data_IF_167580402053
#
_entry.id   IF_167580402053
#
_cell.length_a   1.000
_cell.length_b   1.000
_cell.length_c   1.000
_cell.angle_alpha   90.00
_cell.angle_beta   90.00
_cell.angle_gamma   90.00
#
_symmetry.space_group_name_H-M   'P 1'
#
loop_
_entity.id
_entity.type
_entity.pdbx_description
1 polymer ?
#
# COMPACT_ATOMS: atom_id res chain seq x y z
N UNK A 1 -6.97 20.24 9.63
CA UNK A 1 -7.06 18.53 10.07
C UNK A 1 -5.84 18.03 8.89
N UNK A 2 -4.78 18.87 8.63
CA UNK A 2 -4.15 18.44 7.13
C UNK A 2 -2.62 18.40 7.68
N UNK A 3 -2.14 17.31 7.31
CA UNK A 3 -0.34 17.48 6.92
C UNK A 3 -0.21 18.50 5.76
N UNK A 4 0.59 20.10 6.20
CA UNK A 4 0.83 20.72 5.19
C UNK A 4 2.19 20.56 4.93
N UNK A 5 2.92 20.60 3.98
CA UNK A 5 4.01 21.13 3.44
C UNK A 5 4.74 22.26 2.76
N UNK A 6 5.22 22.60 3.47
CA UNK A 6 6.32 24.22 3.40
C UNK A 6 7.53 23.56 2.44
N UNK A 7 6.85 24.17 0.93
CA UNK A 7 8.08 23.81 0.01
C UNK A 7 9.12 24.65 0.03
N UNK A 8 9.32 25.59 1.40
CA UNK A 8 10.43 26.70 1.19
C UNK A 8 11.83 26.12 0.61
N UNK A 9 12.75 27.03 -0.36
CA UNK A 9 13.83 26.60 -1.36
C UNK A 9 14.93 26.75 0.27
N UNK A 10 15.06 27.16 1.10
CA UNK A 10 15.78 27.73 1.91
C UNK A 10 15.67 26.74 3.38
N UNK A 11 14.55 26.59 3.74
CA UNK A 11 13.78 25.33 4.75
C UNK A 11 12.97 24.48 4.22
N UNK A 12 12.51 23.80 4.10
CA UNK A 12 11.61 23.10 3.72
C UNK A 12 11.42 22.78 4.95
N UNK A 13 9.88 22.49 5.04
CA UNK A 13 9.24 21.72 6.42
C UNK A 13 7.90 21.42 6.16
N UNK A 14 7.80 20.03 7.24
CA UNK A 14 6.25 19.70 7.42
C UNK A 14 5.37 19.48 8.59
N UNK A 15 4.05 20.41 8.71
CA UNK A 15 3.63 20.37 9.68
C UNK A 15 2.30 19.26 9.46
N UNK A 16 2.56 18.75 10.90
CA UNK A 16 2.00 17.22 10.92
C UNK A 16 1.22 17.85 12.54
N UNK A 17 -0.22 17.93 12.09
CA UNK A 17 -0.94 17.92 13.38
C UNK A 17 -1.41 16.14 14.02
N UNK A 18 -1.07 16.01 15.54
CA UNK A 18 -0.95 15.17 16.00
C UNK A 18 -2.29 15.36 17.01
N UNK A 19 -2.92 14.57 17.90
CA UNK A 19 -3.95 14.10 18.93
C UNK A 19 -4.01 15.30 19.73
N UNK A 20 -5.23 15.72 19.98
CA UNK A 20 -5.29 17.36 21.02
C UNK A 20 -4.33 18.32 20.78
N UNK A 21 -3.87 19.00 21.47
CA UNK A 21 -2.99 20.11 21.71
C UNK A 21 -1.63 20.28 20.59
N UNK A 22 -1.15 18.37 20.42
CA UNK A 22 0.48 18.21 20.11
C UNK A 22 0.07 18.39 18.26
N UNK A 23 1.54 19.22 18.60
CA UNK A 23 1.77 19.61 16.80
C UNK A 23 3.40 19.13 16.66
N UNK A 24 3.71 18.33 15.09
CA UNK A 24 5.10 17.84 14.76
C UNK A 24 4.97 18.73 13.59
N UNK A 25 6.52 18.90 14.19
CA UNK A 25 7.39 19.90 12.76
C UNK A 25 8.31 19.39 12.80
N UNK A 26 8.79 19.28 10.75
CA UNK A 26 9.44 18.24 10.59
C UNK A 26 10.45 19.43 9.56
N UNK A 27 11.89 19.44 9.82
CA UNK A 27 12.81 20.07 8.86
C UNK A 27 13.89 19.65 8.17
N UNK A 28 14.16 19.94 6.88
CA UNK A 28 14.93 19.08 6.26
C UNK A 28 16.24 20.08 6.64
N UNK A 29 16.97 18.99 7.06
CA UNK A 29 18.62 19.66 7.41
C UNK A 29 19.64 19.68 6.65
N UNK A 30 20.25 21.06 5.93
CA UNK A 30 20.78 20.92 4.92
C UNK A 30 22.16 21.27 4.68
N UNK A 31 22.49 21.06 6.26
CA UNK A 31 24.21 21.13 6.56
C UNK A 31 24.86 20.53 7.30
N UNK A 32 25.89 20.02 7.45
CA UNK A 32 26.61 19.16 8.03
C UNK A 32 26.85 20.08 9.73
N UNK A 33 25.90 20.35 10.18
CA UNK A 33 25.96 21.05 12.00
C UNK A 33 25.84 19.44 13.12
N UNK A 34 26.48 20.00 13.91
CA UNK A 34 26.66 18.81 14.65
C UNK A 34 25.20 18.65 15.33
N UNK A 35 24.90 17.84 15.71
CA UNK A 35 24.03 16.97 16.43
C UNK A 35 23.39 18.37 17.95
N UNK A 36 24.00 18.03 18.79
CA UNK A 36 24.24 19.15 19.38
C UNK A 36 23.65 20.35 19.39
N UNK A 37 24.48 21.08 18.08
CA UNK A 37 23.66 22.39 17.62
C UNK A 37 22.42 22.27 17.23
N UNK A 38 21.94 21.48 16.19
CA UNK A 38 20.75 21.19 15.48
C UNK A 38 19.71 20.80 17.19
N UNK A 39 20.00 20.11 17.61
CA UNK A 39 19.16 19.96 18.81
C UNK A 39 18.53 20.91 20.17
N UNK A 40 19.73 21.71 19.73
CA UNK A 40 19.91 23.09 20.75
C UNK A 40 18.27 23.41 20.53
N UNK A 41 17.73 23.96 21.69
CA UNK A 41 16.07 24.72 22.15
C UNK A 41 16.38 26.66 21.21
N UNK A 42 17.67 26.69 21.44
CA UNK A 42 17.77 28.34 20.41
C UNK A 42 17.45 27.83 18.81
N UNK A 43 18.05 26.74 18.37
CA UNK A 43 18.42 26.08 17.06
C UNK A 43 17.06 26.01 16.88
N UNK A 44 15.80 25.16 17.43
CA UNK A 44 14.84 24.68 17.30
C UNK A 44 13.50 25.86 17.07
N UNK A 45 13.70 26.66 18.10
CA UNK A 45 12.92 27.66 18.41
C UNK A 45 13.40 28.55 17.25
N UNK A 46 14.18 28.92 16.61
CA UNK A 46 14.59 29.60 15.41
C UNK A 46 13.50 28.94 14.03
N UNK A 47 13.83 27.59 14.06
CA UNK A 47 13.08 27.23 12.77
C UNK A 47 11.51 27.45 13.25
N UNK A 48 11.22 27.67 14.40
CA UNK A 48 9.94 27.29 14.38
C UNK A 48 9.38 29.13 14.41
N UNK A 49 10.00 29.84 14.36
CA UNK A 49 9.69 31.38 14.57
C UNK A 49 8.56 31.78 13.59
N UNK A 50 8.72 31.34 12.11
CA UNK A 50 7.56 31.84 11.37
C UNK A 50 6.27 31.43 11.80
N UNK A 51 6.47 30.18 12.87
CA UNK A 51 4.83 29.55 12.40
C UNK A 51 4.44 30.05 14.14
N UNK A 52 5.36 30.19 15.34
CA UNK A 52 5.11 29.59 16.57
C UNK A 52 5.93 30.99 17.43
N UNK A 53 5.82 31.19 18.66
CA UNK A 53 6.56 32.08 19.41
C UNK A 53 6.20 31.23 20.91
N UNK A 54 7.74 31.04 21.18
CA UNK A 54 8.53 30.68 22.26
C UNK A 54 7.59 30.18 23.38
N UNK A 55 6.42 31.71 23.77
CA UNK A 55 5.40 31.83 24.61
C UNK A 55 3.91 30.70 24.01
N UNK A 56 3.83 30.44 23.61
CA UNK A 56 2.32 29.26 22.74
C UNK A 56 2.81 28.19 22.80
N UNK A 57 3.80 27.50 22.99
CA UNK A 57 4.14 26.22 23.16
C UNK A 57 5.44 25.68 23.72
N UNK A 58 5.47 24.58 24.33
CA UNK A 58 6.88 23.76 24.45
C UNK A 58 6.98 23.10 23.99
N UNK A 59 8.29 22.67 23.87
CA UNK A 59 9.28 21.80 23.35
C UNK A 59 9.00 20.03 23.51
N UNK A 60 7.99 19.28 23.69
CA UNK A 60 7.88 18.16 24.00
C UNK A 60 8.90 16.89 23.49
N UNK A 61 9.00 16.97 22.44
CA UNK A 61 10.28 16.15 22.16
C UNK A 61 11.53 16.52 20.89
N UNK A 62 12.41 16.58 20.68
CA UNK A 62 12.73 16.75 19.82
C UNK A 62 13.76 15.50 19.40
N UNK A 63 14.09 15.20 17.76
CA UNK A 63 14.78 14.50 17.13
C UNK A 63 15.62 14.34 16.37
N UNK A 64 16.45 14.04 15.74
CA UNK A 64 17.00 13.60 14.18
C UNK A 64 16.83 12.46 13.55
N UNK A 65 16.16 12.08 12.24
CA UNK A 65 16.04 11.20 11.61
C UNK A 65 16.34 11.16 10.36
N UNK A 66 17.22 9.83 10.06
CA UNK A 66 17.73 10.18 8.57
C UNK A 66 17.32 8.81 8.00
N UNK A 67 16.67 8.85 7.06
CA UNK A 67 16.05 7.79 5.81
C UNK A 67 16.57 7.31 5.43
N UNK A 68 16.41 6.48 4.88
CA UNK A 68 16.91 5.27 4.06
C UNK A 68 16.44 4.71 3.06
N UNK A 69 16.69 4.41 1.37
CA UNK A 69 16.29 3.78 1.09
C UNK A 69 17.03 2.87 0.64
N UNK A 70 16.14 1.07 0.89
CA UNK A 70 16.72 0.08 0.89
C UNK A 70 15.69 -1.15 0.53
N UNK A 71 16.27 -2.13 -0.06
CA UNK A 71 15.45 -3.65 0.17
C UNK A 71 16.23 -4.44 -0.02
N UNK A 72 15.99 -5.60 0.33
CA UNK A 72 17.19 -6.45 0.83
C UNK A 72 16.57 -7.48 -0.18
N UNK A 73 18.00 -8.01 -0.93
CA UNK A 73 18.64 -9.22 -1.91
C UNK A 73 17.09 -10.57 -2.02
N UNK A 74 17.41 -10.92 -0.22
CA UNK A 74 16.78 -12.23 -0.29
C UNK A 74 15.90 -11.82 0.96
N UNK A 75 14.52 -12.24 0.71
CA UNK A 75 13.35 -12.41 1.99
C UNK A 75 12.68 -13.54 2.49
N UNK A 76 13.72 -14.66 1.52
CA UNK A 76 13.26 -15.64 2.59
C UNK A 76 14.62 -16.54 2.29
N UNK A 77 14.93 -17.50 3.63
CA UNK A 77 16.21 -18.76 3.92
C UNK A 77 15.82 -19.73 4.56
N UNK A 78 15.12 -20.60 3.64
CA UNK A 78 14.47 -22.30 4.28
C UNK A 78 13.32 -21.46 5.19
N UNK A 79 13.12 -21.65 6.21
CA UNK A 79 11.67 -21.12 7.16
C UNK A 79 12.15 -19.80 7.41
N UNK A 80 12.78 -19.04 6.91
CA UNK A 80 12.87 -18.01 7.88
C UNK A 80 12.39 -17.00 7.06
N UNK A 81 11.84 -15.71 7.44
CA UNK A 81 11.10 -14.17 6.30
C UNK A 81 11.28 -13.46 7.52
N UNK A 82 11.52 -12.50 5.99
CA UNK A 82 11.77 -11.19 6.51
C UNK A 82 10.80 -10.44 6.11
N UNK A 83 9.90 -9.28 6.73
CA UNK A 83 9.11 -8.54 6.43
C UNK A 83 8.78 -6.91 6.38
N UNK A 84 8.46 -6.04 5.92
CA UNK A 84 8.21 -4.42 6.84
C UNK A 84 9.68 -3.63 6.26
N UNK A 85 9.93 -3.36 7.49
CA UNK A 85 11.08 -2.81 7.74
C UNK A 85 12.55 -3.81 7.43
N UNK A 86 12.24 -4.50 8.05
CA UNK A 86 13.11 -5.43 8.07
C UNK A 86 13.37 -6.54 6.39
N UNK A 87 12.56 -5.88 5.62
CA UNK A 87 12.96 -6.67 4.22
C UNK A 87 13.08 -5.42 3.04
N UNK A 88 12.87 -4.30 3.27
CA UNK A 88 12.34 -2.39 2.57
C UNK A 88 12.52 -1.55 4.03
N UNK A 89 13.24 -0.45 3.79
CA UNK A 89 13.24 0.68 3.87
C UNK A 89 12.78 1.65 2.81
N UNK A 90 11.79 2.83 3.23
CA UNK A 90 11.18 3.85 2.22
C UNK A 90 10.97 4.86 2.88
N UNK A 91 11.30 6.17 2.31
CA UNK A 91 11.07 7.51 2.97
C UNK A 91 9.49 7.83 3.41
N UNK A 92 9.42 8.41 4.46
CA UNK A 92 8.51 8.86 4.89
C UNK A 92 7.20 9.79 4.31
N UNK A 93 7.61 10.13 2.95
CA UNK A 93 6.70 11.59 2.04
C UNK A 93 5.42 11.13 1.69
N UNK A 94 5.07 9.73 1.46
CA UNK A 94 3.54 8.97 1.43
C UNK A 94 2.85 8.50 2.04
N UNK A 95 3.66 8.19 3.78
CA UNK A 95 3.58 7.45 4.54
C UNK A 95 2.89 5.94 4.46
N UNK A 96 3.58 5.60 3.43
CA UNK A 96 3.14 3.80 3.32
C UNK A 96 4.21 2.60 4.05
N UNK A 97 5.33 2.63 4.76
CA UNK A 97 6.12 1.54 5.17
C UNK A 97 5.14 0.83 5.96
N UNK A 98 4.34 1.59 7.00
CA UNK A 98 4.06 0.61 7.40
C UNK A 98 2.44 -0.33 6.59
N UNK A 99 2.05 0.57 6.27
CA UNK A 99 1.28 0.04 5.03
C UNK A 99 1.31 -1.47 4.32
N UNK A 100 2.65 -0.63 3.82
CA UNK A 100 3.53 -1.87 2.75
C UNK A 100 3.82 -3.23 4.04
N UNK A 101 4.37 -2.99 4.77
CA UNK A 101 4.41 -4.09 5.80
C UNK A 101 3.52 -4.89 6.32
N UNK A 102 2.18 -4.08 6.34
CA UNK A 102 0.92 -4.83 6.83
C UNK A 102 0.63 -5.69 5.14
N UNK A 103 0.89 -5.43 4.30
CA UNK A 103 0.66 -6.00 2.65
C UNK A 103 1.23 -7.34 3.04
N UNK A 104 2.52 -6.97 3.50
CA UNK A 104 3.56 -8.01 3.80
C UNK A 104 3.07 -9.30 4.49
N UNK A 105 2.97 -9.52 5.51
CA UNK A 105 2.56 -9.68 6.13
C UNK A 105 1.42 -10.55 5.69
N UNK A 106 0.04 -9.68 5.31
CA UNK A 106 -1.11 -10.48 4.37
C UNK A 106 -0.80 -11.37 3.72
N UNK A 107 0.50 -11.11 2.64
CA UNK A 107 0.79 -11.80 1.52
C UNK A 107 0.94 -13.47 2.30
N UNK A 108 2.08 -12.87 2.77
CA UNK A 108 2.88 -14.13 3.52
C UNK A 108 1.97 -15.41 4.54
N UNK A 109 1.37 -14.55 5.36
CA UNK A 109 0.19 -15.53 6.34
C UNK A 109 -0.74 -16.33 5.80
N UNK A 110 -1.11 -15.83 4.72
CA UNK A 110 -2.04 -17.18 4.00
C UNK A 110 -1.57 -17.99 3.36
N UNK A 111 -0.56 -17.37 2.39
CA UNK A 111 0.20 -18.64 1.96
C UNK A 111 1.48 -19.77 2.87
N UNK A 112 1.48 -18.93 3.89
CA UNK A 112 2.05 -20.22 4.98
C UNK A 112 1.11 -21.05 5.59
N UNK A 113 -0.51 -20.31 5.63
CA UNK A 113 -1.49 -21.25 6.46
C UNK A 113 -1.49 -22.03 5.23
N UNK A 114 -1.44 -21.98 4.08
CA UNK A 114 -2.19 -23.12 2.86
C UNK A 114 -1.31 -24.15 3.21
N UNK A 115 0.16 -23.71 3.38
CA UNK A 115 1.16 -24.44 2.99
C UNK A 115 1.22 -25.62 4.24
N UNK A 116 1.14 -25.29 5.22
CA UNK A 116 0.90 -26.09 6.51
C UNK A 116 -0.52 -26.95 6.44
N UNK A 117 -1.47 -26.65 5.98
CA UNK A 117 -2.69 -27.06 5.89
C UNK A 117 -2.79 -28.46 4.74
N UNK A 118 -2.50 -27.83 3.64
CA UNK A 118 -1.90 -28.64 2.32
C UNK A 118 -1.03 -29.19 1.84
N UNK A 119 0.07 -29.17 3.19
CA UNK A 119 0.99 -29.83 2.38
C UNK A 119 2.13 -29.11 1.20
N UNK A 120 1.67 -28.25 0.81
CA UNK A 120 2.33 -27.86 -0.22
C UNK A 120 4.06 -27.66 -0.73
N UNK A 121 4.77 -27.52 -1.39
CA UNK A 121 5.94 -27.39 -1.38
C UNK A 121 6.35 -25.54 -1.35
N UNK A 122 7.84 -25.80 -0.90
CA UNK A 122 8.44 -24.79 -0.12
C UNK A 122 8.48 -23.66 -1.35
N UNK A 123 8.66 -23.94 -2.48
CA UNK A 123 8.53 -23.51 -3.81
C UNK A 123 6.92 -22.36 -3.73
N UNK A 124 6.06 -22.71 -3.25
CA UNK A 124 4.90 -21.99 -3.21
C UNK A 124 5.02 -20.64 -2.48
N UNK A 125 6.00 -20.93 -1.55
CA UNK A 125 6.71 -19.80 -0.20
C UNK A 125 7.24 -18.16 -1.05
N UNK A 126 8.01 -18.69 -2.34
CA UNK A 126 9.05 -18.08 -2.71
C UNK A 126 8.24 -16.99 -3.66
N UNK A 127 7.31 -17.35 -4.32
CA UNK A 127 5.71 -16.42 -4.98
C UNK A 127 5.73 -14.85 -3.70
N UNK A 128 6.02 -15.20 -2.78
CA UNK A 128 5.84 -14.35 -1.59
C UNK A 128 7.06 -12.94 -1.98
N UNK A 129 8.44 -13.60 -1.80
CA UNK A 129 9.22 -11.73 -2.41
C UNK A 129 9.08 -11.66 -3.91
N UNK A 130 8.75 -12.79 -5.12
CA UNK A 130 8.27 -12.17 -6.16
C UNK A 130 7.25 -11.44 -6.70
N UNK A 131 6.35 -11.69 -5.45
CA UNK A 131 5.03 -10.54 -6.13
C UNK A 131 5.07 -9.34 -5.06
N UNK A 132 5.63 -8.97 -3.69
CA UNK A 132 5.96 -8.11 -2.73
C UNK A 132 6.93 -7.18 -3.01
N UNK A 133 8.52 -7.90 -3.95
CA UNK A 133 9.50 -7.12 -4.07
C UNK A 133 9.37 -6.02 -5.37
N UNK A 134 8.92 -6.58 -6.22
CA UNK A 134 8.32 -5.35 -7.38
C UNK A 134 6.97 -4.49 -6.49
N UNK A 135 6.45 -4.97 -6.05
CA UNK A 135 5.55 -3.78 -5.56
C UNK A 135 5.81 -2.94 -4.20
N UNK A 136 6.99 -3.43 -3.66
CA UNK A 136 7.58 -2.64 -2.46
C UNK A 136 8.48 -1.63 -3.05
N UNK A 137 9.27 -2.06 -4.57
CA UNK A 137 10.17 -1.13 -5.17
C UNK A 137 9.11 0.05 -5.96
N UNK A 138 8.25 -0.25 -6.19
CA UNK A 138 7.45 0.72 -7.30
C UNK A 138 6.86 1.95 -5.95
N UNK A 139 6.93 1.48 -4.71
CA UNK A 139 6.50 2.46 -3.88
C UNK A 139 7.57 3.16 -3.28
N UNK A 140 8.65 2.37 -2.90
CA UNK A 140 10.13 3.11 -2.37
C UNK A 140 10.66 4.15 -3.39
N UNK A 141 10.28 4.02 -4.96
CA UNK A 141 10.94 4.98 -6.13
C UNK A 141 10.01 6.28 -5.76
N UNK A 142 8.57 6.15 -5.92
CA UNK A 142 7.78 6.56 -5.82
C UNK A 142 7.78 7.73 -4.80
N UNK A 143 7.95 7.23 -3.28
CA UNK A 143 8.99 8.08 -2.05
C UNK A 143 10.15 8.68 -2.57
N UNK A 144 10.87 7.85 -3.06
CA UNK A 144 12.22 8.74 -3.35
C UNK A 144 12.30 10.12 -3.95
N UNK A 145 11.38 9.74 -5.37
CA UNK A 145 10.90 11.18 -6.32
C UNK A 145 9.90 12.30 -5.75
N UNK A 146 9.10 11.77 -4.62
CA UNK A 146 8.38 12.54 -3.74
C UNK A 146 9.08 13.66 -2.73
N UNK A 147 10.14 13.33 -2.37
CA UNK A 147 11.39 13.54 -1.40
C UNK A 147 11.65 14.17 -2.26
N UNK A 148 12.49 14.28 -3.60
CA UNK A 148 13.49 14.99 -4.15
C UNK A 148 12.13 16.53 -4.46
N UNK A 149 10.60 16.21 -4.97
CA UNK A 149 10.35 17.00 -5.08
C UNK A 149 9.79 18.11 -3.98
N UNK A 150 9.55 17.63 -2.88
CA UNK A 150 9.70 18.19 -1.43
C UNK A 150 10.89 19.16 -1.44
N UNK A 151 12.13 18.42 -1.91
CA UNK A 151 13.21 19.27 -1.18
C UNK A 151 13.89 20.47 -2.34
N UNK A 152 13.69 20.09 -3.67
CA UNK A 152 13.93 20.47 -4.91
C UNK A 152 12.59 21.32 -5.43
N UNK A 153 12.47 22.49 -4.68
CA UNK A 153 11.25 23.87 -4.98
C UNK A 153 11.78 23.96 -6.82
N UNK A 154 10.66 24.16 -7.68
CA UNK A 154 11.17 24.52 -8.85
C UNK A 154 11.34 23.47 -9.72
N UNK A 155 11.70 21.96 -9.58
CA UNK A 155 11.68 21.23 -10.62
C UNK A 155 10.62 21.20 -11.16
N UNK A 156 10.11 21.35 -12.62
CA UNK A 156 9.30 21.44 -13.87
C UNK A 156 8.85 19.63 -13.60
N UNK A 157 9.74 18.88 -13.11
CA UNK A 157 9.61 17.92 -13.64
C UNK A 157 8.84 16.42 -13.02
N UNK A 158 8.14 16.72 -12.29
CA UNK A 158 7.29 15.66 -12.04
C UNK A 158 5.64 16.39 -12.58
N UNK A 159 5.69 15.96 -13.67
CA UNK A 159 4.03 16.12 -14.10
C UNK A 159 3.08 14.78 -13.88
N UNK A 160 3.84 13.46 -13.94
CA UNK A 160 2.73 12.46 -13.72
C UNK A 160 2.13 12.70 -12.19
N UNK A 161 1.25 12.30 -12.51
CA UNK A 161 -0.09 12.24 -11.27
C UNK A 161 -0.07 13.28 -10.49
N UNK A 162 -0.01 14.72 -10.84
CA UNK A 162 -0.38 15.94 -10.49
C UNK A 162 -1.27 16.40 -10.56
N UNK A 163 -2.80 16.40 -10.18
CA UNK A 163 -3.56 17.40 -10.68
C UNK A 163 -3.50 18.79 -10.13
N UNK A 164 -3.59 19.56 -10.83
CA UNK A 164 -4.10 20.71 -10.36
C UNK A 164 -5.64 21.56 -10.23
N UNK A 165 -5.90 21.60 -8.98
CA UNK A 165 -7.38 22.48 -8.51
C UNK A 165 -6.80 24.01 -8.96
N UNK A 166 -8.42 24.40 -9.32
CA UNK A 166 -9.30 25.72 -9.83
C UNK A 166 -8.17 27.07 -8.78
N UNK A 167 -8.24 26.57 -7.21
CA UNK A 167 -7.35 26.88 -6.53
C UNK A 167 -5.81 27.03 -6.29
N UNK A 168 -5.35 26.38 -7.48
CA UNK A 168 -3.72 25.96 -7.04
C UNK A 168 -3.44 25.29 -6.43
N UNK A 169 -3.96 24.85 -5.82
CA UNK A 169 -3.71 22.97 -4.75
C UNK A 169 -3.30 22.38 -6.09
N UNK A 170 -2.43 21.13 -5.89
CA UNK A 170 -2.05 20.40 -6.84
C UNK A 170 -1.89 19.20 -5.46
N UNK A 171 -2.54 18.03 -6.42
CA UNK A 171 -2.88 16.40 -5.53
C UNK A 171 -2.28 15.91 -6.22
N UNK A 172 -1.79 14.79 -5.47
CA UNK A 172 -1.36 13.41 -6.34
C UNK A 172 -2.71 12.15 -6.15
N UNK A 173 -2.60 11.47 -6.74
CA UNK A 173 -3.33 10.16 -6.47
C UNK A 173 -2.41 9.23 -6.02
N UNK A 174 -2.71 8.51 -4.92
CA UNK A 174 -2.23 7.49 -4.46
C UNK A 174 -1.98 6.08 -4.97
N UNK A 175 -0.84 5.91 -5.64
CA UNK A 175 -0.74 4.69 -6.25
C UNK A 175 -0.98 3.27 -5.73
N UNK A 176 -1.32 2.63 -6.71
CA UNK A 176 -1.93 1.47 -6.19
C UNK A 176 -1.14 0.07 -6.98
N UNK A 177 0.67 0.23 -6.85
CA UNK A 177 1.49 -0.55 -7.40
C UNK A 177 0.58 -2.27 -7.78
N UNK A 178 0.95 -3.25 -8.53
CA UNK A 178 0.67 -4.23 -8.54
C UNK A 178 1.26 -5.45 -8.13
N UNK A 179 1.25 -6.64 -7.51
CA UNK A 179 1.98 -7.50 -7.30
C UNK A 179 2.81 -7.57 -8.61
N UNK A 180 4.03 -8.10 -8.19
CA UNK A 180 5.57 -8.38 -9.28
C UNK A 180 4.73 -10.42 -9.81
N UNK A 181 5.98 -10.93 -10.42
CA UNK A 181 5.36 -11.72 -10.98
C UNK A 181 5.32 -13.40 -9.69
N UNK A 182 4.13 -13.69 -10.00
CA UNK A 182 4.03 -14.90 -8.68
C UNK A 182 2.20 -15.66 -9.41
N UNK A 183 1.87 -15.89 -8.40
CA UNK A 183 0.31 -17.01 -8.55
C UNK A 183 -0.32 -15.99 -9.80
N UNK A 184 -0.99 -17.28 -10.43
CA UNK A 184 -1.73 -16.67 -11.39
C UNK A 184 -1.03 -16.19 -12.93
N UNK A 185 -1.61 -16.12 -14.32
CA UNK A 185 -1.33 -15.87 -15.02
C UNK A 185 -0.79 -14.46 -14.93
N UNK A 186 0.12 -14.33 -15.93
CA UNK A 186 0.52 -13.25 -16.19
C UNK A 186 0.45 -12.68 -17.70
N UNK A 187 -0.70 -13.47 -18.36
CA UNK A 187 -1.98 -12.70 -19.66
C UNK A 187 -2.55 -12.20 -18.93
N UNK A 188 -2.95 -12.42 -17.99
CA UNK A 188 -4.23 -11.45 -16.94
C UNK A 188 -3.79 -10.48 -16.83
N UNK A 189 -4.32 -9.22 -17.39
CA UNK A 189 -4.06 -7.88 -17.12
C UNK A 189 -4.29 -7.36 -15.87
N UNK A 190 -5.95 -7.95 -15.26
CA UNK A 190 -5.91 -7.70 -13.74
C UNK A 190 -5.57 -8.51 -12.76
N UNK A 191 -4.70 -9.22 -13.04
CA UNK A 191 -3.86 -9.97 -11.69
C UNK A 191 -2.80 -9.53 -11.38
N UNK A 192 -2.82 -9.27 -9.63
CA UNK A 192 -2.04 -8.35 -9.03
C UNK A 192 -2.43 -7.30 -8.46
N UNK A 193 -3.75 -6.63 -9.44
CA UNK A 193 -4.05 -5.31 -8.54
C UNK A 193 -4.85 -5.69 -7.45
N UNK A 194 -4.58 -5.11 -6.57
CA UNK A 194 -5.67 -5.03 -5.31
C UNK A 194 -7.33 -4.70 -5.54
N UNK A 195 -8.44 -5.52 -5.29
CA UNK A 195 -9.32 -5.56 -5.24
C UNK A 195 -10.03 -4.66 -4.19
N UNK A 196 -10.75 -3.42 -4.60
CA UNK A 196 -11.15 -2.55 -3.68
C UNK A 196 -12.07 -3.09 -2.46
N UNK A 197 -12.25 -2.42 -1.59
CA UNK A 197 -13.30 -3.02 -0.13
C UNK A 197 -14.73 -2.64 -0.96
N UNK A 198 -15.44 -3.64 -0.68
CA UNK A 198 -16.80 -3.61 -1.28
C UNK A 198 -17.70 -3.73 0.26
N UNK A 199 -18.99 -2.65 -0.05
CA UNK A 199 -19.84 -3.25 1.38
C UNK A 199 -21.18 -3.84 0.75
N UNK A 200 -21.26 -5.24 1.38
CA UNK A 200 -22.83 -5.96 0.94
C UNK A 200 -23.93 -5.87 1.83
N UNK A 201 -25.08 -6.10 1.43
CA UNK A 201 -25.99 -5.67 1.50
C UNK A 201 -26.26 -5.37 2.69
N UNK A 202 -25.65 -6.35 3.32
CA UNK A 202 -25.71 -6.12 5.38
C UNK A 202 -25.17 -5.35 5.61
N UNK A 203 -24.87 -4.47 5.39
CA UNK A 203 -23.79 -3.21 5.84
C UNK A 203 -22.42 -3.46 6.16
N UNK A 204 -21.93 -4.99 6.39
CA UNK A 204 -20.52 -5.26 6.48
C UNK A 204 -20.07 -5.06 5.14
N UNK A 205 -18.49 -5.08 5.34
CA UNK A 205 -17.74 -4.90 4.25
C UNK A 205 -17.29 -6.56 4.29
N UNK A 206 -16.18 -7.02 2.66
CA UNK A 206 -15.87 -7.75 2.77
C UNK A 206 -15.10 -8.61 3.32
N UNK A 207 -13.85 -7.90 4.33
CA UNK A 207 -13.51 -8.50 5.14
C UNK A 207 -13.75 -8.65 6.38
N UNK A 208 -14.68 -7.56 6.80
CA UNK A 208 -15.41 -8.39 7.92
C UNK A 208 -15.84 -9.70 8.12
N UNK A 209 -16.11 -9.98 6.84
CA UNK A 209 -17.17 -11.06 6.98
C UNK A 209 -15.83 -12.26 6.48
N UNK A 210 -15.41 -12.07 5.43
CA UNK A 210 -14.57 -13.17 4.81
C UNK A 210 -12.84 -12.75 4.78
N UNK A 211 -12.28 -12.79 5.73
CA UNK A 211 -10.91 -11.79 5.89
C UNK A 211 -9.89 -12.75 5.67
N UNK A 212 -10.61 -14.32 5.56
CA UNK A 212 -9.47 -15.25 5.99
C UNK A 212 -9.45 -16.60 4.19
N UNK A 213 -10.32 -15.99 3.42
CA UNK A 213 -11.21 -16.90 2.54
C UNK A 213 -10.94 -16.31 0.84
N UNK A 214 -10.16 -17.31 0.03
CA UNK A 214 -10.51 -16.59 -1.71
C UNK A 214 -11.68 -16.38 -2.05
N UNK A 215 -12.30 -15.61 -2.29
CA UNK A 215 -13.46 -14.91 -3.27
C UNK A 215 -13.66 -15.53 -4.23
N UNK A 216 -14.58 -16.00 -4.87
CA UNK A 216 -15.29 -15.78 -6.17
C UNK A 216 -16.29 -14.96 -6.22
N UNK A 217 -16.36 -13.72 -7.08
CA UNK A 217 -17.10 -12.64 -7.09
C UNK A 217 -17.78 -12.94 -8.98
N UNK A 218 -19.49 -12.94 -9.05
CA UNK A 218 -19.48 -13.46 -10.27
C UNK A 218 -21.11 -12.99 -9.99
N UNK A 219 -22.43 -13.37 -11.29
CA UNK A 219 -23.55 -12.88 -11.18
C UNK A 219 -23.90 -14.30 -10.54
N UNK A 220 -25.38 -13.74 -9.96
CA UNK A 220 -26.15 -15.50 -8.58
C UNK A 220 -26.36 -16.28 -9.97
N UNK A 221 -26.73 -15.93 -11.51
CA UNK A 221 -26.76 -17.13 -12.45
C UNK A 221 -25.50 -18.23 -12.18
N UNK A 222 -24.46 -17.46 -12.64
CA UNK A 222 -22.93 -17.95 -12.77
C UNK A 222 -22.84 -18.78 -11.56
N UNK A 223 -23.00 -18.41 -10.51
CA UNK A 223 -22.26 -18.54 -9.46
C UNK A 223 -22.83 -20.15 -8.86
N UNK A 224 -24.40 -20.37 -9.13
CA UNK A 224 -25.27 -21.76 -9.50
C UNK A 224 -24.16 -22.48 -10.27
N UNK A 225 -24.11 -22.49 -11.03
CA UNK A 225 -23.05 -23.43 -12.08
C UNK A 225 -21.36 -23.60 -11.52
N UNK A 226 -20.79 -23.14 -10.66
CA UNK A 226 -19.87 -23.22 -9.91
C UNK A 226 -19.93 -23.75 -8.79
N UNK A 227 -19.92 -25.22 -8.93
CA UNK A 227 -19.66 -25.79 -7.68
C UNK A 227 -18.47 -26.21 -7.29
N UNK A 228 -17.34 -25.32 -6.18
CA UNK A 228 -16.49 -25.89 -5.53
C UNK A 228 -15.94 -25.21 -4.02
N UNK A 229 -15.47 -26.58 -3.55
CA UNK A 229 -15.47 -26.02 -1.73
C UNK A 229 -14.65 -25.59 -1.60
N UNK A 230 -13.48 -24.91 -2.23
CA UNK A 230 -12.26 -24.25 -2.09
C UNK A 230 -12.44 -22.58 -1.92
N UNK A 231 -13.49 -22.19 -2.90
CA UNK A 231 -13.92 -20.85 -2.96
C UNK A 231 -15.11 -20.24 -2.73
N UNK A 232 -15.05 -19.47 -1.71
CA UNK A 232 -16.70 -19.01 -1.58
C UNK A 232 -16.99 -17.94 -2.48
N UNK A 233 -18.37 -18.28 -3.40
CA UNK A 233 -19.44 -17.14 -4.31
C UNK A 233 -19.67 -16.10 -3.83
N UNK A 234 -19.39 -15.44 -3.70
CA UNK A 234 -20.11 -13.91 -3.91
C UNK A 234 -21.10 -13.03 -5.00
N UNK A 235 -22.04 -13.01 -5.01
CA UNK A 235 -22.65 -12.70 -5.48
C UNK A 235 -23.25 -11.59 -5.43
N UNK A 236 -24.61 -10.75 -6.97
CA UNK A 236 -25.42 -9.64 -6.56
C UNK A 236 -26.68 -9.49 -6.14
N UNK A 237 -27.17 -10.96 -5.41
CA UNK A 237 -27.53 -10.94 -3.91
C UNK A 237 -26.87 -10.41 -2.90
N UNK A 238 -25.37 -10.72 -2.86
CA UNK A 238 -24.74 -9.94 -1.85
C UNK A 238 -24.04 -8.69 -1.70
N UNK A 239 -23.72 -8.24 -2.76
CA UNK A 239 -23.28 -6.88 -3.08
C UNK A 239 -24.18 -6.20 -3.92
N UNK A 240 -24.27 -4.79 -3.51
CA UNK A 240 -25.49 -3.83 -4.50
C UNK A 240 -24.60 -3.56 -5.86
N UNK A 241 -24.84 -3.56 -7.30
CA UNK A 241 -23.93 -3.29 -8.24
C UNK A 241 -22.64 -3.98 -9.08
N UNK A 242 -22.77 -5.36 -8.39
CA UNK A 242 -21.21 -6.09 -8.16
C UNK A 242 -21.04 -6.25 -9.99
N UNK A 243 -22.20 -6.28 -10.76
CA UNK A 243 -22.67 -6.08 -12.33
C UNK A 243 -21.48 -5.17 -12.81
N UNK A 244 -21.86 -4.24 -12.23
CA UNK A 244 -20.47 -2.73 -12.68
C UNK A 244 -19.24 -2.76 -12.61
N UNK A 245 -18.71 -3.54 -11.43
CA UNK A 245 -17.61 -4.22 -10.41
C UNK A 245 -17.23 -4.99 -12.13
N UNK A 246 -17.89 -5.83 -12.28
CA UNK A 246 -17.46 -7.37 -13.23
C UNK A 246 -17.17 -6.75 -14.79
N UNK A 247 -18.30 -5.58 -14.81
CA UNK A 247 -17.82 -4.72 -15.99
C UNK A 247 -16.80 -4.31 -16.46
N UNK A 248 -16.59 -2.97 -15.05
CA UNK A 248 -15.14 -2.72 -14.99
C UNK A 248 -13.91 -3.25 -14.94
N UNK A 249 -13.31 -4.49 -14.65
CA UNK A 249 -12.50 -5.30 -15.08
C UNK A 249 -12.52 -5.85 -16.46
N UNK A 250 -13.93 -6.02 -17.46
CA UNK A 250 -14.10 -7.04 -18.51
C UNK A 250 -14.10 -8.21 -18.01
N UNK A 251 -14.79 -8.88 -17.17
CA UNK A 251 -15.10 -10.20 -16.47
C UNK A 251 -16.21 -10.67 -16.13
N UNK A 252 -16.72 -11.64 -16.38
CA UNK A 252 -17.60 -12.41 -16.12
C UNK A 252 -17.82 -13.08 -14.74
N UNK A 253 -16.14 -13.19 -14.14
CA UNK A 253 -16.06 -13.82 -12.69
C UNK A 253 -14.92 -13.18 -12.51
N UNK A 254 -14.18 -12.93 -11.34
CA UNK A 254 -13.15 -12.36 -10.33
C UNK A 254 -13.23 -13.38 -9.37
N UNK A 255 -11.48 -13.67 -9.17
CA UNK A 255 -11.22 -14.48 -8.14
C UNK A 255 -10.33 -13.61 -7.49
N UNK A 256 -10.53 -13.29 -5.59
CA UNK A 256 -10.08 -12.21 -5.21
C UNK A 256 -8.88 -13.59 -3.90
N UNK A 257 -8.13 -13.18 -4.03
CA UNK A 257 -7.03 -13.76 -2.89
C UNK A 257 -7.90 -13.07 -1.16
N UNK A 258 -6.95 -14.52 -0.35
CA UNK A 258 -7.23 -13.48 0.75
C UNK A 258 -6.66 -11.99 1.62
N UNK A 259 -5.62 -12.14 0.77
CA UNK A 259 -4.97 -11.03 0.27
C UNK A 259 -5.12 -9.42 -0.57
N UNK A 260 -6.33 -9.89 -0.48
CA UNK A 260 -7.33 -8.85 -1.39
C UNK A 260 -6.92 -8.80 -2.85
N UNK A 261 -5.53 -9.85 -3.37
CA UNK A 261 -4.83 -9.42 -4.46
C UNK A 261 -6.22 -9.99 -5.61
N UNK A 262 -6.33 -9.45 -6.88
CA UNK A 262 -6.81 -10.36 -8.24
C UNK A 262 -6.14 -11.81 -9.03
N UNK A 263 -6.27 -12.54 -8.30
CA UNK A 263 -5.72 -13.75 -8.47
C UNK A 263 -5.75 -14.15 -10.68
N UNK A 264 -6.94 -14.11 -10.82
CA UNK A 264 -7.81 -13.90 -12.07
C UNK A 264 -8.91 -13.31 -12.37
N UNK A 265 -9.03 -13.00 -13.46
CA UNK A 265 -10.83 -12.93 -13.98
C UNK A 265 -10.63 -14.15 -15.68
N UNK A 266 -12.22 -14.54 -15.43
CA UNK A 266 -12.56 -14.99 -16.51
C UNK A 266 -13.23 -14.23 -17.32
N UNK A 267 -13.23 -14.56 -18.42
CA UNK A 267 -14.13 -13.54 -19.79
C UNK A 267 -15.32 -14.57 -20.32
N UNK A 268 -14.98 -15.69 -20.08
CA UNK A 268 -15.97 -16.57 -20.37
C UNK A 268 -16.41 -17.89 -19.48
N UNK A 269 -17.25 -18.40 -19.42
CA UNK A 269 -18.01 -19.18 -19.06
C UNK A 269 -17.12 -20.41 -19.21
N UNK A 270 -16.71 -20.83 -20.28
CA UNK A 270 -16.04 -22.19 -20.01
C UNK A 270 -14.68 -22.18 -19.50
N UNK A 271 -14.42 -20.98 -19.41
CA UNK A 271 -12.84 -21.41 -18.50
C UNK A 271 -13.18 -21.54 -17.13
N UNK A 272 -14.18 -21.49 -16.19
CA UNK A 272 -14.78 -21.87 -14.98
C UNK A 272 -13.52 -23.13 -14.44
N UNK A 273 -13.72 -24.08 -15.35
CA UNK A 273 -13.07 -25.47 -14.89
C UNK A 273 -12.35 -25.41 -14.36
N UNK A 274 -10.99 -24.05 -14.91
CA UNK A 274 -9.41 -23.83 -14.54
C UNK A 274 -9.76 -23.54 -12.56
N UNK A 275 -10.95 -23.30 -11.82
CA UNK A 275 -11.02 -22.42 -10.81
C UNK A 275 -10.44 -24.03 -9.74
N UNK A 276 -10.58 -25.19 -10.26
CA UNK A 276 -10.21 -25.91 -9.36
C UNK A 276 -8.76 -26.66 -9.43
N UNK A 277 -7.78 -26.09 -10.48
CA UNK A 277 -6.67 -25.88 -10.28
C UNK A 277 -6.01 -25.11 -9.93
N UNK A 278 -6.66 -23.77 -9.51
CA UNK A 278 -5.58 -23.15 -8.96
C UNK A 278 -5.25 -23.48 -7.39
N UNK A 279 -4.26 -22.49 -7.55
CA UNK A 279 -3.50 -22.75 -5.66
C UNK A 279 -4.54 -21.95 -4.72
N UNK A 280 -5.02 -22.10 -4.17
CA UNK A 280 -6.05 -21.77 -3.34
C UNK A 280 -6.44 -22.46 -2.37
#
# INVERSE_FOLDING_TARGET
DRTIQYSNPSQPATYCRNVGKRRRWEFALRNNLSEKKVLSEKYIWNFLKPWLKKSEAYLERKTIYTFESAISRKWRKGRIFISGDSAHLMPPFMGQGMCAGIRDASNLAWKISLCIKNKHDGKFLDTYQTERFSNAKEYIETTMRMGEFVNAVGSENITDNISSGPDGTKSMQSIKPKLGIGLGSNKDKNRGKIFPQLKMKNGKTLDEKFSKSPLLLTSSELGKKISSNKIRSITDKDIRGLSNILKSYNAKAIIVRPDRYILKTFKKVKDFNQIETLPL
#
